data_IF_898646369872
#
_entry.id   IF_898646369872
#
_cell.length_a   1.000
_cell.length_b   1.000
_cell.length_c   1.000
_cell.angle_alpha   90.00
_cell.angle_beta   90.00
_cell.angle_gamma   90.00
#
_symmetry.space_group_name_H-M   'P 1'
#
loop_
_entity.id
_entity.type
_entity.pdbx_description
1 polymer ?
#
# COMPACT_ATOMS: atom_id res chain seq x y z
N UNK A 1 15.03 -0.24 1.63
CA UNK A 1 15.02 -0.37 3.30
C UNK A 1 13.84 -0.40 3.64
N UNK A 2 13.79 -0.52 5.00
CA UNK A 2 12.49 -0.67 5.82
C UNK A 2 11.81 1.44 5.85
N UNK A 3 13.37 1.92 6.27
CA UNK A 3 12.91 3.40 6.09
C UNK A 3 12.72 3.77 4.83
N UNK A 4 13.08 3.62 4.13
CA UNK A 4 12.64 4.21 2.59
C UNK A 4 11.07 4.07 2.11
N UNK A 5 10.76 2.36 2.84
CA UNK A 5 9.55 1.90 2.50
C UNK A 5 8.26 2.44 3.69
N UNK A 6 8.65 3.09 4.47
CA UNK A 6 7.86 3.90 5.54
C UNK A 6 7.90 5.05 4.57
N UNK A 7 8.82 5.85 4.66
CA UNK A 7 8.77 7.44 3.66
C UNK A 7 8.24 7.03 2.62
N UNK A 8 8.08 6.19 1.21
CA UNK A 8 6.88 5.97 0.43
C UNK A 8 5.85 6.26 0.53
N UNK A 9 5.40 4.88 1.80
CA UNK A 9 4.40 4.88 1.68
C UNK A 9 3.44 5.95 2.49
N UNK A 10 4.09 6.40 3.35
CA UNK A 10 2.96 7.50 4.18
C UNK A 10 3.06 8.93 3.49
N UNK A 11 4.38 9.23 2.21
CA UNK A 11 4.03 10.32 1.10
C UNK A 11 2.51 9.50 0.39
N UNK A 12 2.98 8.31 -0.10
CA UNK A 12 1.52 7.87 -1.01
C UNK A 12 0.16 8.42 -0.34
N UNK A 13 -0.10 7.93 0.78
CA UNK A 13 -1.37 8.26 1.83
C UNK A 13 -1.46 9.59 2.16
N UNK A 14 -0.07 10.81 2.07
CA UNK A 14 -0.51 11.35 1.99
C UNK A 14 -1.08 12.57 0.43
N UNK A 15 -0.69 11.86 -0.46
CA UNK A 15 -1.32 12.62 -1.66
C UNK A 15 -2.27 12.06 -1.85
N UNK A 16 -2.68 10.80 -1.17
CA UNK A 16 -4.18 10.40 -1.46
C UNK A 16 -5.18 11.32 -0.53
N UNK A 17 -5.14 11.46 0.81
CA UNK A 17 -5.26 11.80 1.40
C UNK A 17 -5.87 13.97 1.23
N UNK A 18 -4.62 14.34 0.82
CA UNK A 18 -4.29 15.48 0.80
C UNK A 18 -4.27 16.38 -0.41
N UNK A 19 -4.54 15.14 -2.01
CA UNK A 19 -4.61 15.54 -2.85
C UNK A 19 -5.64 14.75 -4.13
N UNK A 20 -5.66 13.48 -3.90
CA UNK A 20 -6.58 12.51 -4.75
C UNK A 20 -8.18 12.34 -4.47
N UNK A 21 -8.29 12.53 -2.91
CA UNK A 21 -9.56 12.41 -2.17
C UNK A 21 -10.57 13.66 -2.25
N UNK A 22 -9.79 14.64 -2.11
CA UNK A 22 -11.03 15.79 -2.25
C UNK A 22 -10.59 16.51 -3.98
N UNK A 23 -9.67 15.94 -4.66
CA UNK A 23 -10.61 15.99 -6.02
C UNK A 23 -10.89 14.92 -6.63
N UNK A 24 -11.55 14.04 -6.13
CA UNK A 24 -12.80 12.94 -6.38
C UNK A 24 -14.21 13.89 -6.08
N UNK A 25 -14.26 14.90 -5.40
CA UNK A 25 -15.52 15.74 -5.10
C UNK A 25 -15.58 16.50 -5.97
N UNK A 26 -14.78 17.28 -6.45
CA UNK A 26 -14.65 18.61 -7.34
C UNK A 26 -13.90 19.14 -8.61
N UNK A 27 -12.96 17.67 -8.70
CA UNK A 27 -12.28 17.91 -10.07
C UNK A 27 -12.51 17.76 -11.46
N UNK A 28 -12.14 17.63 -12.45
CA UNK A 28 -12.42 17.26 -13.65
C UNK A 28 -11.16 16.24 -13.91
N UNK A 29 -11.95 15.23 -15.16
CA UNK A 29 -11.77 13.81 -14.82
C UNK A 29 -10.24 13.45 -15.51
N UNK A 30 -9.51 14.73 -16.40
CA UNK A 30 -8.31 14.43 -16.34
C UNK A 30 -7.32 14.26 -15.68
N UNK A 31 -7.56 15.58 -14.95
CA UNK A 31 -6.77 15.59 -13.35
C UNK A 31 -6.62 14.01 -12.39
N UNK A 32 -7.97 13.56 -12.06
CA UNK A 32 -8.00 12.86 -11.41
C UNK A 32 -7.18 11.82 -12.29
N UNK A 33 -7.42 11.42 -13.10
CA UNK A 33 -7.15 9.70 -14.00
C UNK A 33 -5.23 9.96 -14.29
N UNK A 34 -4.88 11.27 -14.17
CA UNK A 34 -3.41 11.13 -13.98
C UNK A 34 -3.10 10.72 -12.88
N UNK A 35 -3.52 11.74 -11.58
CA UNK A 35 -3.30 11.25 -10.13
C UNK A 35 -3.46 9.63 -9.87
N UNK A 36 -4.41 9.16 -10.39
CA UNK A 36 -4.70 7.53 -10.46
C UNK A 36 -3.98 6.96 -10.93
N UNK A 37 -3.36 6.98 -12.43
CA UNK A 37 -2.02 6.61 -12.26
C UNK A 37 -0.96 6.55 -12.01
N UNK A 38 -0.69 7.70 -11.28
CA UNK A 38 0.52 7.37 -9.73
C UNK A 38 0.67 7.11 -8.99
N UNK A 39 -1.18 6.77 -8.71
CA UNK A 39 -0.91 5.82 -7.45
C UNK A 39 -1.15 4.62 -7.71
N UNK A 40 -1.17 4.13 -8.66
CA UNK A 40 -1.17 2.92 -9.25
C UNK A 40 0.24 2.69 -9.57
N UNK A 41 1.13 3.06 -10.14
CA UNK A 41 2.75 2.97 -10.28
C UNK A 41 2.85 2.87 -8.61
N UNK A 42 3.20 3.79 -7.69
CA UNK A 42 2.72 3.32 -6.09
C UNK A 42 2.46 2.25 -5.80
N UNK A 43 1.42 1.46 -6.17
CA UNK A 43 0.88 0.83 -5.34
C UNK A 43 1.49 -1.01 -5.96
N UNK A 44 2.27 -0.88 -7.45
CA UNK A 44 3.03 -2.15 -7.76
C UNK A 44 4.26 -1.72 -6.90
N UNK A 45 4.99 -0.80 -6.85
CA UNK A 45 6.23 -0.34 -6.17
C UNK A 45 5.63 -1.48 -4.62
N UNK A 46 4.39 -0.80 -3.55
CA UNK A 46 4.08 -0.99 -2.79
C UNK A 46 4.75 -2.64 -2.56
N UNK A 47 3.05 -3.34 -3.99
CA UNK A 47 3.29 -4.73 -3.48
C UNK A 47 4.62 -5.04 -3.96
N UNK A 48 5.65 -5.01 -4.33
CA UNK A 48 6.73 -5.53 -4.72
C UNK A 48 7.40 -5.25 -3.68
N UNK A 49 7.21 -4.11 -2.42
CA UNK A 49 8.46 -4.43 -1.51
C UNK A 49 8.00 -5.58 -0.24
N UNK A 50 6.09 -5.44 -0.85
CA UNK A 50 5.48 -6.42 0.42
C UNK A 50 5.73 -8.35 0.08
N UNK A 51 6.22 -8.45 -1.20
CA UNK A 51 6.83 -9.71 -1.28
C UNK A 51 8.06 -9.71 -0.81
N UNK A 52 9.10 -8.68 -1.00
CA UNK A 52 10.50 -8.81 -0.69
C UNK A 52 10.74 -8.90 1.05
N UNK A 53 9.73 -8.51 1.49
CA UNK A 53 9.50 -8.70 2.92
C UNK A 53 8.69 -10.22 3.18
N UNK A 54 8.24 -10.87 2.27
CA UNK A 54 7.90 -12.22 2.69
C UNK A 54 8.61 -13.19 2.46
N UNK A 55 9.24 -12.96 0.93
CA UNK A 55 10.60 -13.85 0.93
C UNK A 55 11.64 -14.27 2.25
N UNK A 56 12.12 -12.31 3.06
CA UNK A 56 13.57 -12.38 3.62
C UNK A 56 12.61 -13.11 4.98
N UNK A 57 11.61 -13.07 4.79
CA UNK A 57 10.84 -13.62 6.62
C UNK A 57 10.77 -14.96 6.21
N UNK A 58 10.79 -15.88 5.20
CA UNK A 58 10.75 -17.41 4.75
C UNK A 58 8.97 -17.32 5.36
N UNK A 59 8.20 -16.46 4.54
CA UNK A 59 6.80 -16.34 5.09
C UNK A 59 6.27 -16.13 6.27
N UNK A 60 6.75 -15.34 6.62
CA UNK A 60 6.95 -14.87 8.14
C UNK A 60 6.79 -16.08 9.00
N UNK A 61 7.51 -17.01 8.97
CA UNK A 61 7.98 -18.54 9.74
C UNK A 61 8.92 -18.21 10.57
N UNK A 62 8.45 -18.32 11.69
CA UNK A 62 9.23 -18.12 13.20
C UNK A 62 10.17 -19.38 13.57
N UNK A 63 11.40 -19.34 14.22
CA UNK A 63 11.88 -20.65 14.80
C UNK A 63 10.84 -20.36 16.31
N UNK A 64 11.17 -22.01 16.77
CA UNK A 64 10.02 -22.24 17.85
C UNK A 64 10.85 -21.92 19.11
N UNK A 65 12.10 -21.27 19.31
CA UNK A 65 12.79 -20.14 20.06
C UNK A 65 12.73 -18.98 20.33
N UNK A 66 11.63 -19.11 18.91
CA UNK A 66 11.79 -17.33 19.02
C UNK A 66 11.08 -16.29 20.00
N UNK A 67 12.11 -15.31 20.34
CA UNK A 67 11.54 -14.07 21.36
C UNK A 67 10.38 -13.84 21.07
N UNK A 68 9.69 -13.35 22.43
CA UNK A 68 8.14 -12.46 22.43
C UNK A 68 8.11 -11.06 21.10
N UNK A 69 9.32 -10.57 21.14
CA UNK A 69 9.78 -9.19 19.90
C UNK A 69 9.12 -9.58 18.61
N UNK A 70 10.66 -11.20 18.47
CA UNK A 70 10.42 -11.26 17.29
C UNK A 70 9.39 -11.57 16.91
N UNK A 71 8.26 -12.30 17.49
CA UNK A 71 7.02 -12.69 16.82
C UNK A 71 6.28 -11.83 17.00
N UNK A 72 6.48 -10.64 17.71
CA UNK A 72 5.83 -9.47 18.09
C UNK A 72 5.60 -9.24 15.90
N UNK A 73 7.37 -8.73 16.28
CA UNK A 73 7.20 -8.15 14.70
C UNK A 73 6.72 -9.05 13.62
N UNK A 74 7.00 -10.07 13.45
CA UNK A 74 6.26 -10.85 12.17
C UNK A 74 5.24 -10.76 12.25
N UNK A 75 4.21 -11.13 13.39
CA UNK A 75 3.01 -10.85 13.19
C UNK A 75 2.37 -9.55 12.74
N UNK A 76 3.04 -8.49 13.36
CA UNK A 76 2.61 -6.97 12.65
C UNK A 76 2.82 -6.80 11.57
N UNK A 77 4.19 -7.40 10.50
CA UNK A 77 4.36 -7.42 9.76
C UNK A 77 3.48 -8.19 8.77
N UNK A 78 2.86 -9.39 8.87
CA UNK A 78 2.04 -10.18 7.87
C UNK A 78 0.49 -9.36 8.28
N UNK A 79 0.25 -9.03 9.46
CA UNK A 79 -0.26 -7.81 9.56
C UNK A 79 -0.87 -6.89 8.17
N UNK A 80 0.29 -5.94 8.71
CA UNK A 80 0.62 -4.40 7.57
C UNK A 80 0.07 -5.17 6.12
N UNK A 81 0.82 -6.11 5.57
CA UNK A 81 0.99 -6.92 4.48
C UNK A 81 -0.75 -7.31 3.71
N UNK A 82 -1.29 -7.70 4.81
CA UNK A 82 -2.97 -7.90 4.68
C UNK A 82 -3.61 -6.62 4.24
N UNK A 83 -3.57 -5.82 5.52
CA UNK A 83 -4.00 -4.46 5.77
C UNK A 83 -3.72 -3.85 4.29
N UNK A 84 -2.58 -3.76 3.82
CA UNK A 84 -2.35 -2.99 2.45
C UNK A 84 -2.88 -3.88 1.55
N UNK A 85 -2.75 -5.11 0.79
CA UNK A 85 -3.43 -5.72 0.00
C UNK A 85 -4.81 -5.53 0.11
N UNK A 86 -5.29 -5.41 1.50
CA UNK A 86 -6.88 -4.83 1.30
C UNK A 86 -7.55 -3.50 0.62
N UNK A 87 -6.72 -2.68 1.56
CA UNK A 87 -6.79 -1.24 0.77
C UNK A 87 -6.51 -0.85 -0.88
N UNK A 88 -4.98 -1.45 -1.42
CA UNK A 88 -4.89 -1.23 -2.52
C UNK A 88 -5.86 -1.80 -3.31
N UNK A 89 -6.63 -3.17 -3.42
CA UNK A 89 -7.71 -4.16 -3.63
C UNK A 89 -9.25 -3.13 -3.64
N UNK A 90 -9.10 -2.05 -2.84
CA UNK A 90 -10.44 -1.30 -2.61
C UNK A 90 -10.24 -0.31 -3.49
N UNK A 91 -9.00 0.30 -3.36
CA UNK A 91 -8.91 1.07 -4.41
C UNK A 91 -9.03 1.35 -5.90
N UNK A 92 -7.61 0.30 -6.02
CA UNK A 92 -7.69 0.14 -7.42
C UNK A 92 -8.92 -0.86 -8.40
N UNK A 93 -9.71 -1.63 -7.61
CA UNK A 93 -11.17 -2.42 -8.07
C UNK A 93 -12.15 -1.54 -7.63
N UNK A 94 -12.18 -0.63 -7.02
CA UNK A 94 -13.47 -0.47 -6.25
C UNK A 94 -13.64 1.29 -6.44
N UNK A 95 -12.60 1.76 -6.30
CA UNK A 95 -12.72 3.48 -6.14
C UNK A 95 -12.23 3.67 -7.52
N UNK A 96 -11.25 3.91 -7.86
CA UNK A 96 -10.37 4.28 -9.41
C UNK A 96 -11.40 3.74 -10.37
N UNK A 97 -11.78 2.69 -10.82
CA UNK A 97 -12.73 2.33 -11.50
C UNK A 97 -14.21 3.37 -12.13
N UNK A 98 -14.43 3.97 -10.78
CA UNK A 98 -15.43 4.90 -11.07
C UNK A 98 -15.26 6.39 -11.82
N UNK A 99 -13.97 6.47 -12.04
CA UNK A 99 -13.39 7.88 -12.27
C UNK A 99 -12.47 7.40 -13.32
N UNK A 100 -11.99 6.76 -13.87
CA UNK A 100 -11.36 6.18 -14.75
C UNK A 100 -11.87 5.16 -16.15
N UNK A 101 -13.32 5.32 -16.04
CA UNK A 101 -13.96 3.97 -17.01
C UNK A 101 -14.62 5.03 -17.49
N UNK A 102 -14.46 6.37 -18.66
CA UNK A 102 -15.19 6.38 -18.97
C UNK A 102 -14.64 6.24 -20.68
#
# INVERSE_FOLDING_TARGET
TVQAFKADLLQHLEDEETRLFPMLETGNSEEISKLIQGLNEDHLNVAAVLEQFRELTNSYTLPEDACGTWKSLWWNLQKLESDLKRHIHLENNVLFPRFTQQ
#
